data_IF_413816954558
#
_entry.id   IF_413816954558
#
_cell.length_a   1.000
_cell.length_b   1.000
_cell.length_c   1.000
_cell.angle_alpha   90.00
_cell.angle_beta   90.00
_cell.angle_gamma   90.00
#
_symmetry.space_group_name_H-M   'P 1'
#
loop_
_entity.id
_entity.type
_entity.pdbx_description
1 polymer ?
#
# COMPACT_ATOMS: atom_id res chain seq x y z
N UNK A 1 -7.64 -15.37 -9.94
CA UNK A 1 -9.54 -16.04 -10.71
C UNK A 1 -10.21 -14.50 -11.06
N UNK A 2 -10.53 -13.29 -10.82
CA UNK A 2 -10.95 -12.16 -11.38
C UNK A 2 -10.61 -11.68 -12.74
N UNK A 3 -9.23 -11.39 -12.86
CA UNK A 3 -8.89 -11.39 -13.76
C UNK A 3 -8.68 -12.07 -15.10
N UNK A 4 -8.99 -13.58 -14.68
CA UNK A 4 -9.06 -14.36 -15.81
C UNK A 4 -10.14 -14.55 -16.47
N UNK A 5 -11.45 -14.32 -15.41
CA UNK A 5 -12.92 -13.67 -15.83
C UNK A 5 -13.38 -12.48 -16.32
N UNK A 6 -12.19 -11.84 -16.46
CA UNK A 6 -12.72 -10.26 -16.52
C UNK A 6 -13.44 -9.39 -16.06
N UNK A 7 -13.52 -9.99 -14.38
CA UNK A 7 -13.73 -9.28 -13.28
C UNK A 7 -13.49 -8.32 -12.74
N UNK A 8 -13.69 -6.99 -12.42
CA UNK A 8 -12.63 -5.98 -12.15
C UNK A 8 -12.23 -5.81 -10.48
N UNK A 9 -11.08 -5.62 -10.17
CA UNK A 9 -10.87 -5.51 -8.80
C UNK A 9 -11.04 -3.99 -8.13
N UNK A 10 -11.61 -4.22 -6.76
CA UNK A 10 -11.55 -2.33 -6.17
C UNK A 10 -10.82 -3.52 -4.79
N UNK A 11 -9.83 -3.03 -4.16
CA UNK A 11 -9.04 -3.12 -3.16
C UNK A 11 -9.12 -2.31 -2.58
N UNK A 12 -9.73 -2.37 -0.74
CA UNK A 12 -9.62 -1.06 0.33
C UNK A 12 -8.55 -1.71 1.30
N UNK A 13 -7.73 -0.58 1.22
CA UNK A 13 -6.50 -1.04 2.15
C UNK A 13 -6.36 -0.18 3.85
N UNK A 14 -6.03 -0.79 4.69
CA UNK A 14 -5.76 -0.83 5.67
C UNK A 14 -4.97 -1.53 6.45
N UNK A 15 -3.51 -1.73 6.14
CA UNK A 15 -2.84 -2.61 6.63
C UNK A 15 -1.45 -2.61 6.88
N UNK A 16 -1.20 -2.10 7.88
CA UNK A 16 0.42 -2.18 9.17
C UNK A 16 1.38 -2.76 8.20
N UNK A 17 1.30 -4.09 7.63
CA UNK A 17 2.10 -4.99 7.18
C UNK A 17 1.79 -6.41 7.65
N UNK A 18 2.93 -7.34 7.39
CA UNK A 18 2.99 -8.69 8.05
C UNK A 18 3.34 -8.93 9.06
N UNK A 19 2.26 -9.80 9.51
CA UNK A 19 2.70 -10.62 11.02
C UNK A 19 3.95 -10.69 11.18
N UNK A 20 4.83 -10.39 11.89
CA UNK A 20 5.69 -10.90 12.54
C UNK A 20 5.76 -12.00 13.27
N UNK A 21 6.91 -13.04 13.23
CA UNK A 21 6.78 -14.70 13.85
C UNK A 21 7.73 -15.39 13.25
N UNK A 22 8.42 -16.45 13.96
CA UNK A 22 9.50 -17.23 13.56
C UNK A 22 8.36 -18.64 12.43
N UNK A 23 7.29 -18.68 13.01
CA UNK A 23 6.22 -19.11 12.77
C UNK A 23 5.94 -18.54 11.18
N UNK A 24 5.72 -17.45 11.37
CA UNK A 24 5.85 -17.03 9.36
C UNK A 24 6.93 -17.16 9.02
N UNK A 25 7.64 -17.06 9.10
CA UNK A 25 9.09 -17.43 8.62
C UNK A 25 9.31 -18.92 7.78
N UNK A 26 8.99 -19.46 8.72
CA UNK A 26 9.32 -21.16 8.55
C UNK A 26 8.09 -21.79 8.29
N UNK A 27 6.91 -21.12 7.54
CA UNK A 27 5.79 -21.82 6.88
C UNK A 27 5.86 -20.60 5.89
N UNK A 28 7.10 -20.28 5.90
CA UNK A 28 7.78 -19.48 4.20
C UNK A 28 6.66 -18.49 3.63
N UNK A 29 6.25 -17.52 4.87
CA UNK A 29 5.72 -16.05 4.19
C UNK A 29 5.92 -15.05 2.80
N UNK A 30 7.40 -15.21 3.09
CA UNK A 30 8.16 -14.78 1.64
C UNK A 30 7.36 -15.47 0.14
N UNK A 31 7.44 -16.83 0.29
CA UNK A 31 6.72 -17.00 -0.84
C UNK A 31 5.17 -16.91 -1.09
N UNK A 32 4.35 -16.99 0.15
CA UNK A 32 3.01 -16.81 0.36
C UNK A 32 2.56 -15.29 -0.41
N UNK A 33 3.13 -14.63 0.43
CA UNK A 33 3.63 -13.09 0.14
C UNK A 33 3.34 -12.59 -1.07
N UNK A 34 4.78 -12.96 -1.92
CA UNK A 34 5.00 -13.09 -3.44
C UNK A 34 3.98 -13.44 -4.12
N UNK A 35 2.82 -14.31 -3.64
CA UNK A 35 1.47 -14.67 -4.50
C UNK A 35 0.58 -13.49 -5.19
N UNK A 36 0.40 -13.03 -3.52
CA UNK A 36 -0.50 -11.86 -3.95
C UNK A 36 0.41 -10.41 -4.95
N UNK A 37 1.38 -10.05 -4.80
CA UNK A 37 2.18 -9.26 -5.99
C UNK A 37 1.83 -9.83 -7.24
N UNK A 38 2.21 -11.31 -7.10
CA UNK A 38 2.24 -11.84 -8.60
C UNK A 38 0.93 -11.58 -9.28
N UNK A 39 -0.06 -12.06 -8.64
CA UNK A 39 -1.66 -11.81 -8.93
C UNK A 39 -1.78 -10.20 -9.17
N UNK A 40 -1.11 -9.58 -8.42
CA UNK A 40 -1.48 -8.26 -8.95
C UNK A 40 -0.78 -7.14 -10.10
N UNK A 41 0.26 -7.62 -10.07
CA UNK A 41 1.36 -7.90 -11.66
C UNK A 41 0.90 -8.12 -12.54
N UNK A 42 0.46 -9.43 -12.53
CA UNK A 42 -0.17 -10.13 -13.84
C UNK A 42 -1.39 -9.87 -14.50
N UNK A 43 -2.44 -9.00 -13.21
CA UNK A 43 -3.54 -8.63 -13.88
C UNK A 43 -3.53 -7.67 -14.84
N UNK A 44 -4.74 -8.02 -15.66
CA UNK A 44 -4.93 -6.72 -16.94
C UNK A 44 -6.35 -6.04 -16.87
N UNK A 45 -6.98 -6.84 -15.82
CA UNK A 45 -8.65 -6.51 -15.66
C UNK A 45 -8.03 -5.00 -15.39
N UNK A 46 -9.11 -4.47 -14.98
CA UNK A 46 -9.54 -2.80 -14.21
C UNK A 46 -8.96 -3.09 -12.75
N UNK A 47 -8.28 -2.45 -12.13
CA UNK A 47 -7.52 -2.35 -10.82
C UNK A 47 -7.97 -1.20 -10.32
N UNK A 48 -8.56 -0.96 -9.01
CA UNK A 48 -8.75 0.15 -8.22
C UNK A 48 -8.46 0.07 -7.14
N UNK A 49 -8.06 0.52 -5.86
CA UNK A 49 -7.63 0.94 -4.76
C UNK A 49 -7.70 2.05 -4.14
N UNK A 50 -8.84 1.66 -2.57
CA UNK A 50 -9.10 2.73 -1.71
C UNK A 50 -8.59 2.60 -0.23
N UNK A 51 -6.94 3.35 -0.46
CA UNK A 51 -6.67 3.64 1.28
C UNK A 51 -7.54 3.69 2.12
N UNK A 52 -7.58 3.48 2.88
CA UNK A 52 -8.59 4.24 3.71
C UNK A 52 -8.26 4.38 5.21
N UNK A 53 -7.22 3.76 5.99
CA UNK A 53 -6.13 4.04 6.89
C UNK A 53 -4.71 3.67 6.37
N UNK A 54 -4.26 2.41 7.06
CA UNK A 54 -2.70 2.15 7.15
C UNK A 54 -2.39 1.54 6.06
N UNK A 55 -1.19 2.16 5.13
CA UNK A 55 -0.65 1.54 4.24
C UNK A 55 0.76 1.33 4.36
N UNK A 56 1.35 0.63 4.69
CA UNK A 56 3.07 0.66 5.52
C UNK A 56 3.63 -0.03 4.79
N UNK A 57 4.61 0.09 4.07
CA UNK A 57 6.10 -0.81 3.70
C UNK A 57 5.77 -1.50 2.40
N UNK A 58 6.07 -3.11 2.70
CA UNK A 58 5.66 -3.88 1.55
C UNK A 58 4.64 -4.53 1.46
N UNK A 59 3.45 -4.03 2.47
CA UNK A 59 2.29 -4.36 2.48
C UNK A 59 1.13 -3.05 1.58
N UNK A 60 2.08 -2.26 1.52
CA UNK A 60 1.22 -1.20 0.60
C UNK A 60 2.17 -1.03 -0.72
N UNK A 61 2.97 -2.16 -1.26
CA UNK A 61 3.13 -2.30 -2.45
C UNK A 61 2.93 -3.60 -2.87
N UNK A 62 2.59 -4.12 -1.99
CA UNK A 62 1.34 -5.48 -2.51
C UNK A 62 -0.10 -5.44 -2.41
N UNK A 63 -0.63 -4.26 -2.29
CA UNK A 63 -1.90 -4.00 -1.92
C UNK A 63 -2.41 -3.16 -3.09
N UNK A 64 -2.26 -3.37 -4.40
CA UNK A 64 -2.85 -3.01 -5.42
C UNK A 64 -2.26 -1.31 -5.60
N UNK A 65 -1.24 -1.34 -5.48
CA UNK A 65 -0.26 0.46 -5.41
C UNK A 65 -0.45 0.16 -7.31
N UNK A 66 -0.07 1.78 -7.24
CA UNK A 66 0.59 2.39 -8.09
C UNK A 66 1.25 1.85 -9.15
N UNK A 67 1.91 1.64 -8.38
CA UNK A 67 3.69 0.70 -8.53
C UNK A 67 3.37 -0.78 -9.28
N UNK A 68 2.30 -1.12 -9.06
CA UNK A 68 2.02 -2.83 -9.95
C UNK A 68 0.77 -2.60 -10.81
N UNK A 69 0.78 -1.59 -11.27
CA UNK A 69 -0.10 -1.36 -12.36
C UNK A 69 -1.97 -1.45 -12.18
N UNK A 70 -1.74 -0.47 -10.91
CA UNK A 70 -3.50 -0.29 -10.60
C UNK A 70 -3.71 1.18 -11.45
N UNK A 71 -4.79 0.72 -11.37
CA UNK A 71 -5.50 1.51 -12.86
C UNK A 71 -5.75 3.48 -12.05
N UNK A 72 -6.14 3.10 -10.91
CA UNK A 72 -7.05 4.45 -10.09
C UNK A 72 -7.07 3.98 -8.38
N UNK A 73 -5.96 5.05 -7.80
CA UNK A 73 -5.95 4.80 -6.51
C UNK A 73 -6.32 6.09 -5.91
N UNK A 74 -7.13 5.74 -5.02
CA UNK A 74 -7.54 6.82 -4.00
C UNK A 74 -7.16 6.61 -2.42
N UNK A 75 -7.18 7.96 -2.26
CA UNK A 75 -6.62 7.88 -0.87
C UNK A 75 -7.95 8.19 0.45
N UNK A 76 -8.13 8.28 1.43
CA UNK A 76 -8.86 8.81 2.80
C UNK A 76 -8.05 9.50 3.24
N UNK A 77 -8.54 11.46 4.09
CA UNK A 77 -7.51 11.84 4.74
C UNK A 77 -6.71 10.82 5.46
N UNK A 78 -7.56 9.95 6.07
CA UNK A 78 -7.13 9.36 7.56
C UNK A 78 -5.78 8.41 6.75
N UNK A 79 -5.97 8.43 5.96
CA UNK A 79 -4.32 7.19 5.35
C UNK A 79 -3.20 7.95 5.43
N UNK A 80 -2.61 6.37 5.85
CA UNK A 80 -1.23 6.63 5.92
C UNK A 80 -0.14 5.94 5.70
N UNK A 81 0.33 6.98 4.59
CA UNK A 81 1.31 6.10 3.39
C UNK A 81 2.49 6.26 4.05
N UNK A 82 3.37 5.16 4.28
CA UNK A 82 4.91 5.46 4.61
C UNK A 82 5.31 3.98 4.61
N UNK A 83 6.81 4.06 4.91
CA UNK A 83 7.92 2.89 4.60
C UNK A 83 7.73 1.81 5.94
N UNK A 84 7.22 2.10 7.10
CA UNK A 84 7.00 1.60 8.21
C UNK A 84 6.52 2.55 8.86
N UNK A 85 5.91 1.72 10.20
CA UNK A 85 4.90 2.45 11.35
C UNK A 85 6.03 3.70 12.40
N UNK A 86 5.49 4.94 12.44
CA UNK A 86 6.27 5.72 13.09
C UNK A 86 7.32 5.69 14.27
N UNK A 87 6.81 4.75 15.11
CA UNK A 87 7.37 4.27 16.27
C UNK A 87 8.89 3.65 15.84
N UNK A 88 8.59 2.64 14.52
CA UNK A 88 9.88 1.70 14.25
C UNK A 88 10.49 2.64 13.51
N UNK A 89 10.35 3.33 12.74
CA UNK A 89 11.24 4.70 12.24
C UNK A 89 12.15 5.46 12.86
N UNK A 90 11.46 5.89 13.56
CA UNK A 90 12.02 7.20 14.81
C UNK A 90 13.00 6.34 15.81
N UNK A 91 12.66 5.12 15.68
CA UNK A 91 13.62 4.24 16.68
C UNK A 91 15.44 4.07 15.89
N UNK A 92 14.99 3.65 14.76
CA UNK A 92 16.21 3.99 13.45
C UNK A 92 16.72 4.73 13.48
N UNK A 93 16.05 5.93 12.67
CA UNK A 93 16.35 7.22 12.92
C UNK A 93 17.09 8.19 13.46
N UNK A 94 16.71 8.30 14.69
CA UNK A 94 17.10 9.00 15.82
C UNK A 94 17.35 8.39 17.16
N UNK A 95 18.48 6.93 16.15
CA UNK A 95 18.64 6.14 17.53
C UNK A 95 19.82 7.10 18.41
N UNK A 96 20.81 7.25 17.58
CA UNK A 96 21.83 8.29 18.08
C UNK A 96 21.52 9.60 19.35
N UNK A 97 20.21 10.11 18.72
CA UNK A 97 19.80 11.30 19.29
C UNK A 97 19.16 10.78 20.67
N UNK A 98 18.62 10.00 20.61
CA UNK A 98 17.86 9.02 21.62
C UNK A 98 18.71 8.51 22.48
N UNK A 99 19.92 8.12 22.51
CA UNK A 99 21.19 7.62 23.07
C UNK A 99 21.42 8.60 24.01
N UNK A 100 21.35 9.93 23.25
CA UNK A 100 22.29 10.80 24.06
C UNK A 100 21.25 11.95 24.73
N UNK A 101 20.04 11.18 24.85
CA UNK A 101 19.08 11.69 25.38
C UNK A 101 18.95 12.23 26.58
N UNK A 102 19.27 13.11 27.73
CA UNK A 102 18.70 13.51 29.35
C UNK A 102 17.41 12.82 29.66
N UNK A 103 16.01 12.74 28.50
CA UNK A 103 15.16 11.81 28.99
C UNK A 103 14.44 11.09 27.45
N UNK A 104 14.94 10.15 27.21
CA UNK A 104 15.33 9.64 25.71
C UNK A 104 13.36 8.85 25.39
N UNK A 105 12.57 8.54 26.59
CA UNK A 105 11.41 8.23 26.47
C UNK A 105 10.17 9.83 26.19
N UNK A 106 10.23 10.90 26.37
CA UNK A 106 9.89 12.15 26.25
C UNK A 106 10.64 12.46 24.94
N UNK A 107 11.45 12.09 24.70
CA UNK A 107 11.90 12.75 23.35
C UNK A 107 11.95 12.00 22.19
N UNK A 108 11.44 11.00 22.38
CA UNK A 108 10.68 9.49 21.51
C UNK A 108 9.20 9.85 21.33
N UNK A 109 8.39 10.45 22.03
CA UNK A 109 7.12 10.58 21.86
C UNK A 109 6.79 12.00 21.26
N UNK A 110 7.75 12.89 21.05
CA UNK A 110 7.97 14.07 20.45
C UNK A 110 8.62 13.72 18.98
N UNK A 111 9.30 13.24 19.06
CA UNK A 111 9.76 12.45 17.21
C UNK A 111 9.20 11.59 16.66
N UNK A 112 7.68 11.08 17.39
CA UNK A 112 6.66 10.01 17.16
C UNK A 112 6.11 11.05 16.59
N UNK A 113 5.56 11.84 17.27
CA UNK A 113 4.23 13.06 16.71
C UNK A 113 4.66 13.58 15.63
N UNK A 114 6.17 14.54 15.33
CA UNK A 114 6.67 14.56 14.34
C UNK A 114 6.61 14.14 13.04
N UNK A 115 7.28 13.05 13.40
CA UNK A 115 7.27 12.25 12.17
C UNK A 115 5.90 11.53 11.87
N UNK A 116 4.80 11.53 12.34
CA UNK A 116 3.46 11.20 11.86
C UNK A 116 2.79 11.92 11.48
N UNK A 117 3.29 13.11 11.98
CA UNK A 117 2.46 14.95 11.10
C UNK A 117 2.85 14.97 9.70
N UNK A 118 4.13 14.85 9.37
CA UNK A 118 5.13 15.20 8.40
C UNK A 118 5.13 14.22 7.36
N UNK A 119 4.99 12.52 8.03
CA UNK A 119 5.31 11.42 6.74
C UNK A 119 4.09 10.43 7.22
N UNK A 120 3.12 10.78 8.17
CA UNK A 120 2.00 9.75 7.96
C UNK A 120 0.34 10.20 7.64
N UNK A 121 0.97 11.04 5.96
CA UNK A 121 -0.40 11.66 5.58
C UNK A 121 -0.37 11.37 4.35
N UNK A 122 -1.67 11.66 3.49
CA UNK A 122 -1.95 10.75 1.64
C UNK A 122 -1.33 11.74 0.97
N UNK A 123 -1.05 13.17 1.59
CA UNK A 123 -0.75 13.94 0.37
C UNK A 123 0.25 14.05 -0.28
N UNK A 124 1.91 13.58 0.64
CA UNK A 124 3.17 13.27 0.01
C UNK A 124 3.07 12.34 -1.04
N UNK A 125 2.16 11.08 -0.86
CA UNK A 125 2.14 10.30 -1.71
C UNK A 125 0.91 10.79 -3.35
N UNK A 126 0.57 11.70 -3.00
CA UNK A 126 -0.54 12.54 -3.80
C UNK A 126 0.57 12.98 -4.94
N UNK A 127 1.22 14.09 -3.49
CA UNK A 127 2.40 15.02 -4.58
C UNK A 127 3.42 14.44 -5.41
N UNK A 128 3.57 13.19 -5.17
CA UNK A 128 4.12 11.92 -6.28
C UNK A 128 3.59 11.36 -7.53
N UNK A 129 2.41 11.85 -7.04
CA UNK A 129 1.68 11.08 -8.40
C UNK A 129 1.44 9.59 -7.88
N UNK A 130 1.63 9.08 -6.73
CA UNK A 130 1.71 7.66 -6.27
C UNK A 130 0.05 7.28 -6.09
N UNK A 131 -0.62 8.46 -5.93
CA UNK A 131 -2.25 7.75 -5.70
C UNK A 131 -2.68 9.27 -6.58
N UNK A 132 -3.85 8.75 -6.88
CA UNK A 132 -4.78 9.90 -8.25
C UNK A 132 -5.29 11.26 -7.45
N UNK A 133 -5.93 10.85 -6.18
CA UNK A 133 -6.57 11.60 -5.11
C UNK A 133 -6.79 11.43 -3.67
N UNK A 134 -7.34 12.63 -3.06
CA UNK A 134 -7.43 12.40 -1.88
C UNK A 134 -9.36 12.58 -1.60
N UNK A 135 -9.82 11.75 -1.35
CA UNK A 135 -11.31 11.61 -1.45
C UNK A 135 -12.17 11.44 -0.13
N UNK A 136 -13.01 12.80 0.31
CA UNK A 136 -13.91 11.92 1.54
C UNK A 136 -14.43 11.29 1.53
N UNK A 137 -14.44 9.90 1.98
CA UNK A 137 -15.06 8.81 2.69
C UNK A 137 -16.80 8.66 1.94
N UNK A 138 -17.31 9.50 2.26
CA UNK A 138 -18.31 9.73 1.87
C UNK A 138 -18.61 9.34 -0.07
N UNK A 139 -17.60 10.18 -0.35
CA UNK A 139 -17.13 10.24 -2.19
C UNK A 139 -16.79 8.56 -2.91
N UNK A 140 -16.42 8.09 -1.84
CA UNK A 140 -15.75 6.38 -2.50
C UNK A 140 -16.41 6.06 -3.52
N UNK A 141 -18.02 5.83 -3.18
CA UNK A 141 -18.91 5.22 -4.36
C UNK A 141 -18.57 6.16 -5.67
N UNK A 142 -19.17 7.01 -5.80
CA UNK A 142 -19.22 7.57 -6.98
C UNK A 142 -17.71 8.02 -7.69
N UNK A 143 -16.70 8.25 -6.88
CA UNK A 143 -15.60 8.09 -7.58
C UNK A 143 -14.71 6.54 -8.36
N UNK A 144 -15.22 5.65 -7.60
CA UNK A 144 -15.33 4.06 -8.18
C UNK A 144 -16.03 3.85 -9.42
N UNK A 145 -17.38 4.60 -9.07
CA UNK A 145 -18.25 4.33 -10.36
C UNK A 145 -17.59 4.77 -11.72
N UNK A 146 -16.85 5.86 -11.43
CA UNK A 146 -16.62 6.60 -12.78
C UNK A 146 -15.07 6.20 -13.10
N UNK A 147 -14.23 6.21 -11.85
CA UNK A 147 -13.33 5.40 -12.18
C UNK A 147 -13.04 3.98 -12.99
N UNK A 148 -14.31 3.10 -13.47
CA UNK A 148 -14.66 2.00 -13.50
C UNK A 148 -15.19 2.34 -14.82
N UNK A 149 -15.80 3.51 -15.19
CA UNK A 149 -16.53 4.08 -16.55
C UNK A 149 -15.32 4.45 -16.97
N UNK A 150 -14.40 4.91 -16.43
CA UNK A 150 -13.16 5.49 -17.20
C UNK A 150 -12.33 4.42 -18.08
N UNK A 151 -12.03 2.90 -17.37
CA UNK A 151 -11.62 2.04 -17.59
C UNK A 151 -11.83 0.80 -17.98
N UNK A 152 -13.21 0.74 -18.21
CA UNK A 152 -14.07 -0.65 -18.58
C UNK A 152 -13.70 -0.52 -20.19
N UNK A 153 -13.23 -0.21 -20.61
CA UNK A 153 -12.37 -0.30 -22.04
C UNK A 153 -10.60 -0.43 -21.88
N UNK A 154 -10.35 -0.88 -20.80
CA UNK A 154 -9.06 -1.08 -21.36
C UNK A 154 -8.63 -2.24 -21.70
N UNK A 155 -7.58 -2.09 -22.66
CA UNK A 155 -6.49 -2.93 -22.93
C UNK A 155 -5.85 -3.25 -22.87
N UNK A 156 -4.60 -4.21 -21.72
CA UNK A 156 -3.40 -4.57 -21.52
C UNK A 156 -2.69 -5.67 -21.90
N UNK A 157 -1.86 -5.81 -22.50
CA UNK A 157 -0.79 -7.07 -22.74
C UNK A 157 0.41 -7.11 -22.25
N UNK A 158 0.71 -8.75 -21.53
CA UNK A 158 1.83 -9.29 -20.73
C UNK A 158 2.78 -9.75 -21.73
N UNK A 159 4.04 -9.69 -21.90
CA UNK A 159 5.00 -10.16 -22.21
C UNK A 159 4.55 -11.74 -22.93
N UNK A 160 4.73 -11.82 -24.15
CA UNK A 160 4.82 -13.35 -24.65
C UNK A 160 5.50 -14.74 -24.04
N UNK A 161 4.63 -15.70 -23.44
CA UNK A 161 4.92 -17.12 -22.81
C UNK A 161 3.94 -17.79 -22.46
N UNK A 162 4.31 -19.44 -21.90
CA UNK A 162 3.50 -20.46 -21.96
C UNK A 162 2.62 -20.33 -20.99
N UNK A 163 3.38 -19.40 -19.99
CA UNK A 163 2.51 -19.10 -18.81
C UNK A 163 3.68 -18.60 -17.80
N UNK A 164 3.60 -17.69 -16.70
CA UNK A 164 4.38 -17.92 -15.65
C UNK A 164 4.81 -18.59 -15.07
N UNK A 165 5.34 -18.51 -13.95
CA UNK A 165 6.14 -18.80 -12.18
C UNK A 165 5.75 -18.24 -11.68
N UNK A 166 4.81 -18.47 -11.10
CA UNK A 166 4.27 -17.85 -9.55
C UNK A 166 4.75 -18.37 -8.47
N UNK A 167 5.34 -17.82 -7.48
CA UNK A 167 5.82 -18.37 -6.49
C UNK A 167 4.49 -19.54 -5.79
N UNK A 168 5.03 -21.13 -5.43
CA UNK A 168 3.95 -22.27 -5.20
C UNK A 168 4.60 -22.32 -3.63
#
# INVERSE_FOLDING_TARGET
FCDAFNIPIITFEDVPGFLPGVNQEHNGIIKHGAKLLYAYCEATVPKLCVITRKAYGGAYCVMSSKHIRSDVNYAWPTAEIAVMGAQGAVNILYARELAKSENPDARREELIAEYRERFSNPYDAAARGYIDGVIKPRETRRKLIRALEVVRHKRDVNPPKKHGNIPL
#
